data_IF_990187505452
#
_entry.id   IF_990187505452
#
_cell.length_a   1.000
_cell.length_b   1.000
_cell.length_c   1.000
_cell.angle_alpha   90.00
_cell.angle_beta   90.00
_cell.angle_gamma   90.00
#
_symmetry.space_group_name_H-M   'P 1'
#
loop_
_entity.id
_entity.type
_entity.pdbx_description
1 polymer ?
#
# COMPACT_ATOMS: atom_id res chain seq x y z
N UNK A 1 2.39 -5.19 -7.56
CA UNK A 1 2.16 -3.95 -6.94
C UNK A 1 2.26 -3.75 -5.59
N UNK A 2 3.45 -2.79 -5.10
CA UNK A 2 3.42 -2.89 -3.59
C UNK A 2 3.40 -1.81 -3.48
N UNK A 3 3.28 -1.62 -1.72
CA UNK A 3 2.67 -0.02 -1.22
C UNK A 3 4.24 -0.12 -0.89
N UNK A 4 4.65 1.77 -1.57
CA UNK A 4 5.85 2.41 -0.96
C UNK A 4 5.33 3.56 -0.49
N UNK A 5 6.80 3.77 0.56
CA UNK A 5 7.02 5.23 0.78
C UNK A 5 8.00 6.18 0.53
N UNK A 6 7.97 7.18 0.79
CA UNK A 6 8.85 8.43 0.28
C UNK A 6 8.37 9.49 1.32
N UNK A 7 9.67 10.14 1.87
CA UNK A 7 9.44 11.08 2.42
C UNK A 7 10.19 12.43 1.88
N UNK A 8 9.49 14.08 1.60
CA UNK A 8 9.82 15.28 0.80
C UNK A 8 9.81 15.97 2.23
N UNK A 9 11.08 16.80 2.63
CA UNK A 9 10.57 17.68 3.68
C UNK A 9 9.91 16.96 4.89
N UNK A 10 10.54 15.96 5.24
CA UNK A 10 10.10 15.15 6.62
C UNK A 10 8.68 14.84 5.99
N UNK A 11 7.63 15.18 5.21
CA UNK A 11 6.90 14.56 4.84
C UNK A 11 6.52 13.39 4.65
N UNK A 12 6.05 11.97 5.39
CA UNK A 12 5.55 11.12 4.64
C UNK A 12 4.20 11.00 3.72
N UNK A 13 4.66 10.13 2.37
CA UNK A 13 4.00 10.37 0.76
C UNK A 13 4.31 8.89 0.57
N UNK A 14 2.82 8.23 0.74
CA UNK A 14 2.38 7.21 0.55
C UNK A 14 2.48 6.49 -1.09
N UNK A 15 2.97 5.95 -1.97
CA UNK A 15 2.59 5.73 -3.54
C UNK A 15 2.72 4.15 -3.91
N UNK A 16 3.17 3.68 -4.78
CA UNK A 16 3.35 2.40 -5.11
C UNK A 16 4.54 2.20 -5.62
N UNK A 17 4.79 0.74 -5.89
CA UNK A 17 6.32 0.36 -6.56
C UNK A 17 5.84 -1.14 -7.38
N UNK A 18 7.04 -1.07 -8.21
CA UNK A 18 6.41 -2.31 -9.26
C UNK A 18 7.68 -2.73 -9.91
N UNK A 19 7.98 -4.02 -9.96
CA UNK A 19 8.62 -4.32 -10.55
C UNK A 19 9.20 -4.70 -12.49
N UNK A 20 10.46 -4.05 -12.95
CA UNK A 20 10.33 -3.91 -14.03
C UNK A 20 11.94 -5.03 -14.23
N UNK A 21 11.86 -5.62 -14.81
CA UNK A 21 13.02 -6.26 -15.00
C UNK A 21 14.19 -6.65 -13.95
N UNK A 22 13.18 -6.98 -12.74
CA UNK A 22 14.16 -7.02 -11.44
C UNK A 22 14.98 -6.13 -10.61
N UNK A 23 14.32 -4.70 -11.48
CA UNK A 23 15.08 -3.40 -10.81
C UNK A 23 13.21 -3.04 -9.94
N UNK A 24 13.74 -2.45 -8.92
CA UNK A 24 12.41 -1.00 -7.91
C UNK A 24 11.88 -0.14 -9.25
N UNK A 25 10.96 -0.05 -9.69
CA UNK A 25 10.93 1.17 -10.27
C UNK A 25 9.29 1.59 -9.29
N UNK A 26 8.82 3.04 -8.93
CA UNK A 26 8.14 3.31 -8.54
C UNK A 26 7.43 4.83 -9.09
N UNK A 27 6.31 4.92 -8.56
CA UNK A 27 5.28 6.48 -8.41
C UNK A 27 4.84 7.09 -7.06
N UNK A 28 5.02 8.28 -7.04
CA UNK A 28 4.56 8.93 -5.96
C UNK A 28 3.59 10.45 -6.82
N UNK A 29 2.63 9.97 -5.89
CA UNK A 29 1.58 11.97 -6.13
C UNK A 29 2.46 13.23 -5.29
N UNK A 30 3.11 14.42 -5.98
CA UNK A 30 3.36 15.39 -5.18
C UNK A 30 2.91 16.56 -6.46
N UNK A 31 2.67 17.70 -6.24
CA UNK A 31 2.39 18.90 -6.56
C UNK A 31 1.95 18.89 -7.85
N UNK A 32 0.34 18.04 -7.52
CA UNK A 32 -0.09 17.74 -9.45
C UNK A 32 0.53 17.42 -10.21
N UNK A 33 1.88 16.49 -9.98
CA UNK A 33 3.06 15.98 -11.10
C UNK A 33 3.20 14.68 -10.54
N UNK A 34 3.46 13.47 -11.13
CA UNK A 34 4.10 12.02 -11.05
C UNK A 34 5.44 12.26 -10.81
N UNK A 35 5.76 11.68 -9.60
CA UNK A 35 7.20 11.69 -9.60
C UNK A 35 7.72 10.20 -9.55
N UNK A 36 8.71 9.48 -10.84
CA UNK A 36 9.49 8.31 -11.04
C UNK A 36 10.65 8.11 -10.89
N UNK A 37 11.41 9.32 -10.77
CA UNK A 37 12.87 9.13 -11.36
C UNK A 37 13.40 9.28 -9.87
N UNK A 38 14.72 8.46 -10.13
CA UNK A 38 15.41 8.59 -8.99
C UNK A 38 16.13 9.87 -8.22
N UNK A 39 16.09 10.73 -9.60
CA UNK A 39 16.37 12.25 -8.67
C UNK A 39 15.57 13.08 -8.41
N UNK A 40 14.48 12.95 -8.68
CA UNK A 40 13.19 13.57 -8.09
C UNK A 40 13.03 12.92 -6.43
N UNK A 41 13.03 11.49 -6.43
CA UNK A 41 13.40 11.14 -5.15
C UNK A 41 14.07 11.05 -4.16
N UNK A 42 15.30 11.01 -4.54
CA UNK A 42 16.58 11.40 -3.34
C UNK A 42 17.45 9.71 -3.94
N UNK A 43 17.21 8.98 -4.40
CA UNK A 43 17.49 7.97 -4.61
C UNK A 43 16.91 6.80 -3.81
N UNK A 44 16.11 7.18 -2.98
CA UNK A 44 15.53 5.77 -1.67
C UNK A 44 14.27 5.70 -1.63
N UNK A 45 13.35 4.98 -1.82
CA UNK A 45 12.17 5.16 -1.10
C UNK A 45 12.02 3.74 -0.17
N UNK A 46 10.95 3.31 0.62
CA UNK A 46 10.76 2.69 1.37
C UNK A 46 9.77 1.70 1.17
N UNK A 47 9.67 -0.02 0.96
CA UNK A 47 8.59 -0.71 0.75
C UNK A 47 7.99 -1.48 2.17
N UNK A 48 7.03 -1.51 2.03
CA UNK A 48 6.29 -1.92 3.58
C UNK A 48 6.06 -4.04 3.18
N UNK A 49 7.08 -4.11 3.82
CA UNK A 49 7.35 -5.51 4.45
C UNK A 49 6.46 -6.63 5.55
N UNK A 50 6.15 -7.85 5.15
CA UNK A 50 5.68 -8.25 5.92
C UNK A 50 6.55 -9.46 6.14
N UNK A 51 7.05 -9.86 6.99
CA UNK A 51 8.27 -10.72 7.43
C UNK A 51 8.10 -11.62 8.88
N UNK A 52 7.57 -12.85 8.32
CA UNK A 52 6.79 -13.23 9.86
C UNK A 52 5.13 -13.65 9.40
N UNK A 53 4.68 -13.64 10.24
CA UNK A 53 2.91 -14.28 10.41
C UNK A 53 2.46 -13.78 11.85
N UNK A 54 0.85 -14.20 11.75
CA UNK A 54 0.39 -13.79 12.79
C UNK A 54 1.43 -14.10 14.17
N UNK A 55 1.43 -15.30 14.02
CA UNK A 55 2.17 -15.73 15.59
C UNK A 55 3.02 -14.98 16.16
N UNK A 56 4.17 -14.48 15.05
CA UNK A 56 5.60 -14.23 15.43
C UNK A 56 5.26 -12.56 15.89
N UNK A 57 4.08 -12.00 15.07
CA UNK A 57 3.60 -10.13 14.44
C UNK A 57 2.70 -9.54 15.62
N UNK A 58 1.91 -10.67 15.80
CA UNK A 58 0.60 -10.33 16.60
C UNK A 58 -0.44 -9.60 15.56
N UNK A 59 -0.34 -9.76 14.61
CA UNK A 59 -0.98 -9.01 13.50
C UNK A 59 -1.02 -9.42 12.26
N UNK A 60 -1.73 -9.39 11.13
CA UNK A 60 -1.44 -9.36 9.96
C UNK A 60 -2.39 -8.42 8.94
N UNK A 61 -1.77 -8.19 7.60
CA UNK A 61 -2.71 -6.64 6.82
C UNK A 61 -3.69 -6.96 6.34
N UNK A 62 -4.77 -6.57 6.35
CA UNK A 62 -6.21 -6.77 6.11
C UNK A 62 -6.28 -5.21 4.89
N UNK A 63 -7.18 -5.41 3.65
CA UNK A 63 -7.59 -4.38 3.36
C UNK A 63 -9.35 -4.11 3.13
N UNK A 64 -9.28 -3.05 4.12
CA UNK A 64 -10.81 -2.51 4.21
C UNK A 64 -10.73 -0.93 3.83
N UNK A 65 -12.54 -0.76 3.47
CA UNK A 65 -12.41 0.71 3.53
C UNK A 65 -11.97 1.81 4.37
N UNK A 66 -11.63 3.14 3.94
CA UNK A 66 -10.97 3.90 4.99
C UNK A 66 -12.01 4.29 6.01
N UNK A 67 -13.26 3.99 5.67
CA UNK A 67 -14.31 4.80 6.46
C UNK A 67 -14.24 3.73 8.00
N UNK A 68 -13.37 2.50 7.75
CA UNK A 68 -13.29 1.04 8.72
C UNK A 68 -12.54 2.36 10.34
N UNK A 69 -11.77 2.95 10.37
CA UNK A 69 -11.32 3.53 11.00
C UNK A 69 -12.19 4.32 11.66
N UNK A 70 -13.31 4.71 11.69
CA UNK A 70 -14.24 5.28 12.14
C UNK A 70 -14.95 4.44 13.41
N UNK A 71 -15.22 2.92 12.81
CA UNK A 71 -15.91 1.91 13.67
C UNK A 71 -14.94 1.59 14.65
N UNK A 72 -15.22 1.28 15.73
CA UNK A 72 -14.92 1.23 17.28
C UNK A 72 -14.21 0.19 17.20
N UNK A 73 -13.33 -0.68 16.74
CA UNK A 73 -12.84 -1.92 16.86
C UNK A 73 -11.12 -2.08 17.50
N UNK A 74 -10.83 -2.54 18.67
CA UNK A 74 -10.04 -2.20 18.93
C UNK A 74 -8.85 -3.09 18.58
N UNK A 75 -9.16 -4.47 17.72
CA UNK A 75 -8.29 -5.11 16.73
C UNK A 75 -7.78 -4.66 15.33
N UNK A 76 -8.58 -3.59 15.12
CA UNK A 76 -8.21 -2.74 13.87
C UNK A 76 -7.02 -1.60 14.29
N UNK A 77 -6.01 -1.42 13.43
CA UNK A 77 -5.21 -0.49 13.52
C UNK A 77 -4.79 -0.17 12.36
N UNK A 78 -5.46 1.00 11.77
CA UNK A 78 -5.25 1.93 10.37
C UNK A 78 -3.70 1.74 10.29
N UNK A 79 -3.13 1.70 8.97
CA UNK A 79 -1.45 1.61 8.58
C UNK A 79 -0.91 2.68 8.04
N UNK A 80 -0.32 3.43 8.72
CA UNK A 80 -0.01 5.19 8.58
C UNK A 80 1.26 5.35 8.84
N UNK A 81 2.35 6.49 8.06
CA UNK A 81 3.23 7.08 8.75
C UNK A 81 2.69 8.75 8.76
N UNK A 82 2.55 9.55 10.20
CA UNK A 82 2.75 11.18 10.08
C UNK A 82 0.91 10.62 9.88
N UNK A 83 0.43 11.77 8.51
CA UNK A 83 -1.23 11.70 8.34
C UNK A 83 -1.07 11.24 6.89
N UNK A 84 -0.38 10.34 6.46
CA UNK A 84 -0.56 9.79 4.98
C UNK A 84 -0.65 8.20 5.43
N UNK A 85 -1.72 7.71 5.20
CA UNK A 85 -2.13 6.20 4.51
C UNK A 85 -2.10 5.99 2.96
N UNK A 86 -2.18 4.43 2.84
CA UNK A 86 -2.18 4.16 1.45
C UNK A 86 -3.00 3.68 1.28
N UNK A 87 -3.97 4.12 -0.02
CA UNK A 87 -5.18 3.69 -0.32
C UNK A 87 -5.02 3.13 -1.49
N UNK A 88 -6.23 2.29 -2.18
CA UNK A 88 -5.68 1.80 -3.42
C UNK A 88 -7.18 2.54 -4.22
N UNK A 89 -7.27 3.13 -5.69
CA UNK A 89 -7.41 4.53 -6.07
C UNK A 89 -8.02 3.30 -7.30
N UNK A 90 -9.29 3.24 -8.15
CA UNK A 90 -9.52 3.42 -9.20
C UNK A 90 -9.10 4.79 -10.40
N UNK A 91 -8.03 4.73 -11.11
CA UNK A 91 -7.95 5.33 -11.57
C UNK A 91 -8.92 5.41 -13.11
N UNK A 92 -9.08 6.53 -13.64
CA UNK A 92 -10.06 6.54 -15.16
C UNK A 92 -9.43 6.15 -16.05
N UNK A 93 -7.84 5.52 -16.25
CA UNK A 93 -7.88 4.89 -17.30
C UNK A 93 -8.16 3.45 -17.13
N UNK A 94 -9.02 3.35 -16.33
CA UNK A 94 -9.33 1.73 -15.64
C UNK A 94 -8.84 0.70 -14.87
N UNK A 95 -7.52 1.47 -14.87
CA UNK A 95 -6.22 0.83 -13.55
C UNK A 95 -7.11 0.83 -12.39
N UNK A 96 -6.49 -0.02 -11.21
CA UNK A 96 -6.12 0.37 -10.00
C UNK A 96 -4.88 0.43 -9.46
N UNK A 97 -4.52 1.63 -9.12
CA UNK A 97 -3.37 1.90 -8.17
C UNK A 97 -3.38 2.11 -6.50
N UNK A 98 -1.60 2.10 -6.05
CA UNK A 98 -1.73 2.88 -4.72
C UNK A 98 -1.39 4.00 -4.74
N UNK A 99 -2.24 4.71 -4.06
CA UNK A 99 -1.84 6.42 -3.60
C UNK A 99 -1.56 6.81 -2.39
N UNK A 100 -2.48 7.72 -1.62
CA UNK A 100 -1.82 7.95 -0.32
C UNK A 100 -3.60 8.99 0.28
N UNK A 101 -4.25 8.41 1.04
CA UNK A 101 -5.07 9.63 1.48
C UNK A 101 -4.28 10.30 3.09
N UNK A 102 -4.84 11.51 2.59
CA UNK A 102 -3.86 12.50 3.67
C UNK A 102 -4.80 12.57 4.47
N UNK A 103 -4.54 11.88 5.96
CA UNK A 103 -5.60 12.30 6.78
C UNK A 103 -6.20 13.58 7.64
N UNK A 104 -5.10 14.37 7.38
CA UNK A 104 -5.43 16.18 7.64
C UNK A 104 -6.35 16.60 6.75
N UNK A 105 -6.11 16.46 5.67
CA UNK A 105 -7.31 17.20 4.32
C UNK A 105 -8.37 16.73 4.01
N UNK A 106 -8.52 14.85 4.21
CA UNK A 106 -9.34 13.88 3.71
C UNK A 106 -9.31 13.98 1.61
N UNK A 107 -8.18 14.06 1.28
CA UNK A 107 -8.17 14.28 0.34
C UNK A 107 -6.69 13.13 -0.08
N UNK A 108 -7.50 12.03 -1.21
CA UNK A 108 -6.50 11.17 -1.61
C UNK A 108 -6.01 12.07 -2.97
N UNK A 109 -4.70 11.28 -2.89
CA UNK A 109 -3.68 11.56 -4.40
C UNK A 109 -3.23 10.16 -4.76
N UNK A 110 -3.63 9.56 -6.23
CA UNK A 110 -2.80 8.62 -6.71
C UNK A 110 -2.08 9.57 -8.23
N UNK A 111 -1.00 8.99 -8.65
CA UNK A 111 -0.39 9.61 -9.54
C UNK A 111 -0.38 8.45 -10.84
N UNK A 112 -0.15 8.83 -12.00
CA UNK A 112 -0.18 8.27 -13.02
C UNK A 112 -0.41 8.78 -14.29
N UNK A 113 0.07 8.29 -15.98
CA UNK A 113 0.52 9.85 -17.03
C UNK A 113 0.64 10.99 -16.51
N UNK A 114 1.67 10.78 -15.65
CA UNK A 114 2.90 12.17 -15.71
C UNK A 114 2.02 13.03 -14.58
N UNK A 115 0.94 13.01 -14.49
CA UNK A 115 -0.37 13.56 -13.26
C UNK A 115 -0.52 13.00 -11.89
N UNK A 116 -0.38 13.84 -11.08
CA UNK A 116 -1.30 13.77 -9.32
C UNK A 116 -2.79 13.78 -10.03
N UNK A 117 -4.15 12.70 -9.60
CA UNK A 117 -5.21 13.32 -9.87
C UNK A 117 -5.67 13.06 -8.17
N UNK A 118 -6.92 13.88 -7.70
CA UNK A 118 -7.35 13.75 -6.18
C UNK A 118 -8.45 13.32 -6.26
N UNK A 119 -9.14 12.77 -5.09
CA UNK A 119 -10.49 12.50 -4.86
C UNK A 119 -10.74 12.55 -3.25
N UNK A 120 -11.80 13.39 -3.08
CA UNK A 120 -12.08 13.60 -1.99
C UNK A 120 -13.68 13.59 -1.47
N UNK A 121 -13.84 13.83 -0.21
CA UNK A 121 -15.50 13.59 0.18
C UNK A 121 -15.50 11.85 0.62
N UNK A 122 -17.07 11.62 0.81
CA UNK A 122 -17.61 10.05 0.85
C UNK A 122 -16.43 9.59 -0.13
N UNK A 123 -16.67 9.75 -1.40
CA UNK A 123 -15.79 8.83 -2.58
C UNK A 123 -14.64 8.15 -1.72
N UNK A 124 -13.60 9.15 -0.82
CA UNK A 124 -12.50 8.99 -0.45
C UNK A 124 -12.33 7.98 0.73
N UNK A 125 -13.51 8.24 1.21
CA UNK A 125 -13.75 6.86 2.47
C UNK A 125 -13.89 5.63 2.07
N UNK A 126 -14.52 5.33 0.60
CA UNK A 126 -14.66 4.11 0.08
C UNK A 126 -13.37 3.15 -0.54
N UNK A 127 -12.52 4.50 -0.60
CA UNK A 127 -11.28 3.71 -0.48
C UNK A 127 -10.77 2.61 -0.08
N UNK A 128 -9.83 1.53 -0.74
CA UNK A 128 -9.49 0.43 0.34
C UNK A 128 -8.10 0.73 0.73
N UNK A 129 -8.34 0.84 2.27
CA UNK A 129 -6.77 1.45 2.89
C UNK A 129 -6.40 -0.15 3.37
N UNK A 130 -5.50 -0.64 4.30
CA UNK A 130 -4.80 -1.51 4.88
C UNK A 130 -4.77 -1.09 6.32
N UNK A 131 -4.88 -2.22 7.26
CA UNK A 131 -5.43 -2.56 8.59
C UNK A 131 -4.00 -3.26 9.17
N UNK A 132 -3.68 -2.91 10.63
CA UNK A 132 -3.23 -4.10 10.86
C UNK A 132 -4.53 -4.72 11.77
N UNK A 133 -4.90 -6.03 11.29
CA UNK A 133 -5.75 -7.12 12.26
C UNK A 133 -4.63 -7.53 13.16
N UNK A 134 -5.19 -7.24 14.73
CA UNK A 134 -5.10 -8.07 15.81
C UNK A 134 -5.63 -9.63 16.18
N UNK A 135 -6.62 -9.56 15.30
CA UNK A 135 -7.38 -11.00 15.51
C UNK A 135 -6.75 -12.26 14.36
N UNK A 136 -6.59 -13.24 14.68
CA UNK A 136 -6.34 -14.72 14.28
C UNK A 136 -6.97 -14.45 12.61
N UNK A 137 -6.28 -14.35 11.95
CA UNK A 137 -6.90 -14.82 10.01
C UNK A 137 -8.16 -15.97 10.22
N UNK A 138 -9.30 -15.66 9.95
CA UNK A 138 -9.73 -16.64 9.47
C UNK A 138 -9.35 -18.45 9.16
N UNK A 139 -9.97 -19.34 9.64
CA UNK A 139 -9.72 -20.80 9.30
C UNK A 139 -10.61 -21.14 8.56
N UNK A 140 -10.31 -22.26 7.66
CA UNK A 140 -11.55 -23.66 6.88
C UNK A 140 -12.12 -22.49 5.64
N UNK A 141 -11.36 -21.50 4.91
CA UNK A 141 -12.03 -21.01 4.03
C UNK A 141 -10.82 -21.88 2.63
N UNK A 142 -11.93 -21.96 1.92
CA UNK A 142 -11.31 -22.29 0.51
C UNK A 142 -10.90 -21.17 -0.22
N UNK A 143 -9.13 -20.67 -0.77
CA UNK A 143 -8.80 -19.73 -0.92
C UNK A 143 -8.70 -20.53 -2.87
N UNK A 144 -9.27 -19.56 -3.14
CA UNK A 144 -9.74 -19.22 -5.20
C UNK A 144 -8.56 -19.09 -6.05
N UNK A 145 -7.84 -17.91 -5.77
CA UNK A 145 -6.75 -17.09 -5.56
C UNK A 145 -5.62 -17.78 -6.10
N UNK A 146 -4.81 -17.34 -7.08
CA UNK A 146 -3.44 -18.15 -7.16
C UNK A 146 -2.49 -17.49 -5.90
N UNK A 147 -1.57 -18.19 -5.18
CA UNK A 147 -0.36 -17.83 -4.18
C UNK A 147 0.80 -17.49 -5.25
N UNK A 148 1.14 -16.05 -5.24
CA UNK A 148 2.41 -15.68 -5.93
C UNK A 148 3.74 -15.28 -4.44
N UNK A 149 4.27 -15.74 -4.90
CA UNK A 149 5.50 -15.49 -3.62
C UNK A 149 6.80 -14.67 -4.62
N UNK A 150 7.12 -13.87 -3.56
CA UNK A 150 7.93 -12.64 -3.95
C UNK A 150 9.79 -13.47 -3.82
N UNK A 151 10.39 -13.61 -4.40
CA UNK A 151 11.82 -14.23 -4.17
C UNK A 151 12.97 -13.42 -5.00
N UNK A 152 13.76 -13.34 -5.09
CA UNK A 152 14.88 -12.51 -5.71
C UNK A 152 16.02 -14.15 -5.96
N UNK A 153 16.58 -13.59 -7.21
CA UNK A 153 17.35 -14.75 -7.87
C UNK A 153 18.89 -15.18 -6.71
N UNK A 154 18.88 -15.78 -6.65
CA UNK A 154 19.55 -16.51 -5.39
C UNK A 154 18.92 -16.75 -3.81
N UNK A 155 17.99 -16.45 -3.97
CA UNK A 155 17.40 -16.97 -2.56
C UNK A 155 17.40 -18.61 -2.99
N UNK A 156 17.12 -19.33 -1.33
CA UNK A 156 16.95 -20.46 -0.75
C UNK A 156 15.45 -20.92 -1.53
N UNK A 157 15.65 -21.79 -1.77
CA UNK A 157 14.43 -22.55 -2.91
C UNK A 157 13.08 -22.35 -2.03
N UNK A 158 12.45 -22.18 -2.19
CA UNK A 158 10.97 -22.14 -1.04
C UNK A 158 10.68 -23.77 -0.58
N UNK A 159 10.68 -23.68 0.85
CA UNK A 159 10.22 -25.13 1.44
C UNK A 159 8.88 -25.43 1.55
N UNK A 160 8.09 -24.08 1.82
CA UNK A 160 6.52 -24.38 2.19
C UNK A 160 5.78 -24.34 0.69
N UNK A 161 5.77 -24.54 0.02
CA UNK A 161 5.30 -24.72 -1.20
C UNK A 161 4.07 -26.15 -1.00
N UNK A 162 3.13 -25.88 -0.03
CA UNK A 162 1.91 -26.83 0.22
C UNK A 162 1.21 -26.84 -1.13
N UNK A 163 0.69 -27.95 -2.04
CA UNK A 163 0.09 -28.17 -3.55
C UNK A 163 -0.89 -28.28 -2.79
#
# INVERSE_FOLDING_TARGET
MYIALWYKHGKPIHGRAWNDNGGVQCSFPFNKVELKGAKDLGGMIQILTYKGDFDSLGYWYEWLPVKQRLVSEDHRQLVRCGQSTPVLVDCKDGQKRIGYLDLSTEIALVSYNGKSESLSGGPAQELMAIYRNLRPPPTGIKIYEDLWGDLKYGDNFPKNVVP
#
